data_IF_056485179854
#
_entry.id   IF_056485179854
#
_cell.length_a   1.000
_cell.length_b   1.000
_cell.length_c   1.000
_cell.angle_alpha   90.00
_cell.angle_beta   90.00
_cell.angle_gamma   90.00
#
_symmetry.space_group_name_H-M   'P 1'
#
loop_
_entity.id
_entity.type
_entity.pdbx_description
1 polymer ?
#
# COMPACT_ATOMS: atom_id res chain seq x y z
N UNK A 1 2.01 -15.48 -3.61
CA UNK A 1 2.59 -16.24 -4.74
C UNK A 1 1.89 -17.72 -4.64
N UNK A 2 1.58 -18.55 -5.30
CA UNK A 2 1.21 -19.97 -5.28
C UNK A 2 1.74 -20.81 -6.29
N UNK A 3 2.51 -21.66 -6.30
CA UNK A 3 2.47 -22.66 -7.28
C UNK A 3 0.73 -23.91 -7.77
N UNK A 4 0.71 -23.28 -8.97
CA UNK A 4 -0.64 -24.29 -9.04
C UNK A 4 -0.37 -26.18 -9.14
N UNK A 5 0.79 -25.87 -10.60
CA UNK A 5 1.54 -26.72 -10.79
C UNK A 5 2.50 -26.96 -11.55
N UNK A 6 2.97 -28.41 -11.53
CA UNK A 6 4.48 -28.47 -12.28
C UNK A 6 5.83 -28.62 -10.91
N UNK A 7 6.75 -28.75 -11.14
CA UNK A 7 7.81 -28.80 -10.34
C UNK A 7 8.45 -27.84 -9.43
N UNK A 8 8.46 -27.83 -8.41
CA UNK A 8 9.55 -26.10 -7.16
C UNK A 8 10.60 -25.60 -8.75
N UNK A 9 9.75 -24.33 -8.12
CA UNK A 9 10.53 -23.30 -8.58
C UNK A 9 11.41 -22.03 -8.01
N UNK A 10 12.39 -21.93 -8.57
CA UNK A 10 13.12 -20.64 -7.76
C UNK A 10 12.18 -19.32 -7.99
N UNK A 11 11.58 -18.62 -7.20
CA UNK A 11 10.91 -17.24 -6.98
C UNK A 11 12.36 -16.33 -6.76
N UNK A 12 12.05 -15.37 -7.38
CA UNK A 12 13.12 -13.94 -7.33
C UNK A 12 12.00 -12.89 -7.64
N UNK A 13 11.99 -12.10 -5.97
CA UNK A 13 11.23 -10.96 -6.09
C UNK A 13 12.13 -10.03 -5.76
N UNK A 14 12.10 -8.64 -6.92
CA UNK A 14 12.95 -6.94 -6.62
C UNK A 14 11.79 -6.74 -6.07
N UNK A 15 12.42 -5.76 -4.98
CA UNK A 15 11.44 -4.32 -5.05
C UNK A 15 12.44 -3.34 -5.50
N UNK A 16 10.99 -2.67 -6.10
CA UNK A 16 11.65 -1.01 -6.91
C UNK A 16 11.06 -0.09 -5.76
N UNK A 17 11.76 0.90 -5.18
CA UNK A 17 11.28 1.93 -4.25
C UNK A 17 11.57 3.63 -5.01
N UNK A 18 10.50 4.21 -4.59
CA UNK A 18 11.14 5.67 -4.15
C UNK A 18 10.55 6.37 -3.08
N UNK A 19 11.70 7.24 -2.70
CA UNK A 19 10.77 8.05 -1.62
C UNK A 19 10.68 9.37 -1.98
N UNK A 20 9.35 9.82 -1.76
CA UNK A 20 9.47 11.35 -1.80
C UNK A 20 8.01 11.67 -1.23
N UNK A 21 7.38 12.84 -1.53
CA UNK A 21 5.91 13.14 -0.82
C UNK A 21 5.29 12.98 -1.61
N UNK A 22 3.72 12.52 -1.61
CA UNK A 22 2.66 12.22 -2.21
C UNK A 22 2.60 13.00 -3.57
N UNK A 23 2.74 14.11 -3.30
CA UNK A 23 2.12 14.71 -4.09
C UNK A 23 3.83 16.00 -4.70
N UNK A 24 4.80 15.49 -4.51
CA UNK A 24 5.81 15.94 -4.52
C UNK A 24 6.40 15.81 -6.22
N UNK A 25 7.20 16.47 -7.29
CA UNK A 25 7.24 15.85 -8.14
C UNK A 25 8.62 15.29 -8.51
N UNK A 26 8.32 14.66 -9.10
CA UNK A 26 9.58 13.31 -9.55
C UNK A 26 10.64 13.16 -9.05
N UNK A 27 11.30 14.46 -9.56
CA UNK A 27 12.85 14.93 -9.89
C UNK A 27 13.16 15.25 -8.47
N UNK A 28 12.13 15.32 -6.83
CA UNK A 28 12.06 15.33 -5.58
C UNK A 28 12.53 14.19 -4.82
N UNK A 29 12.34 12.90 -5.82
CA UNK A 29 12.61 12.17 -5.27
C UNK A 29 14.20 11.56 -4.55
N UNK A 30 14.46 11.19 -3.07
CA UNK A 30 15.39 11.02 -2.54
C UNK A 30 16.25 9.99 -3.56
N UNK A 31 17.73 10.02 -3.81
CA UNK A 31 18.85 9.13 -4.48
C UNK A 31 19.36 8.25 -3.47
N UNK A 32 19.25 7.06 -3.88
CA UNK A 32 19.78 5.82 -3.33
C UNK A 32 21.35 6.49 -3.00
N UNK A 33 22.06 5.75 -1.85
CA UNK A 33 21.62 4.25 -0.97
C UNK A 33 20.71 4.80 -0.14
N UNK A 34 20.00 3.87 0.34
CA UNK A 34 18.68 3.84 1.54
C UNK A 34 19.58 2.85 2.44
N UNK A 35 19.79 3.40 3.74
CA UNK A 35 20.25 2.43 4.64
C UNK A 35 19.33 1.21 4.98
N UNK A 36 19.68 0.06 4.61
CA UNK A 36 18.83 -1.64 5.13
C UNK A 36 19.49 -1.81 6.53
N UNK A 37 18.38 -2.01 7.39
CA UNK A 37 18.45 -2.88 8.43
C UNK A 37 18.20 -3.99 7.99
N UNK A 38 18.67 -5.38 8.63
CA UNK A 38 18.26 -6.78 8.18
C UNK A 38 17.86 -7.54 9.91
N UNK A 39 17.34 -7.97 9.99
CA UNK A 39 17.16 -8.73 11.72
C UNK A 39 16.07 -9.86 11.57
N UNK A 40 16.37 -11.10 11.24
CA UNK A 40 15.40 -12.34 11.45
C UNK A 40 14.57 -12.02 10.61
N UNK A 41 15.19 -12.26 9.15
CA UNK A 41 14.38 -12.34 8.40
C UNK A 41 13.66 -10.85 8.18
N UNK A 42 13.75 -10.01 8.52
CA UNK A 42 12.65 -8.56 8.48
C UNK A 42 13.55 -7.56 8.15
N UNK A 43 13.21 -6.95 7.27
CA UNK A 43 14.45 -5.65 5.92
C UNK A 43 13.50 -4.92 6.34
N UNK A 44 13.98 -3.77 7.00
CA UNK A 44 13.66 -2.27 6.95
C UNK A 44 14.56 -1.33 6.20
N UNK A 45 13.97 -0.30 5.06
CA UNK A 45 14.90 0.72 4.90
C UNK A 45 14.08 1.65 5.02
N UNK A 46 15.06 2.49 5.60
CA UNK A 46 15.19 3.77 6.03
C UNK A 46 15.70 5.18 5.42
N UNK A 47 14.93 6.07 5.49
CA UNK A 47 15.40 7.17 4.71
C UNK A 47 16.03 8.70 5.61
N UNK A 48 15.27 8.87 6.55
CA UNK A 48 15.77 9.64 7.26
C UNK A 48 14.74 9.72 8.54
N UNK A 49 15.08 10.16 10.38
CA UNK A 49 14.66 9.68 11.30
C UNK A 49 13.21 10.48 11.29
N UNK A 50 12.82 10.74 10.53
CA UNK A 50 11.18 11.66 10.19
C UNK A 50 10.15 10.98 9.01
N UNK A 51 11.02 10.28 8.39
CA UNK A 51 10.25 9.36 7.63
C UNK A 51 9.51 8.19 7.84
N UNK A 52 8.87 7.81 7.41
CA UNK A 52 8.20 6.27 7.54
C UNK A 52 9.14 5.19 7.10
N UNK A 53 9.44 4.16 8.03
CA UNK A 53 10.27 3.20 7.57
C UNK A 53 10.17 2.31 6.81
N UNK A 54 10.39 1.67 5.34
CA UNK A 54 10.16 0.66 4.38
C UNK A 54 10.38 -0.72 5.58
N UNK A 55 8.96 -1.64 5.93
CA UNK A 55 10.02 -2.95 6.06
C UNK A 55 8.98 -3.78 5.33
N UNK A 56 9.78 -4.43 5.58
CA UNK A 56 9.38 -5.84 3.98
C UNK A 56 9.82 -7.28 4.58
N UNK A 57 9.58 -8.28 4.61
CA UNK A 57 9.78 -9.73 4.59
C UNK A 57 9.00 -10.54 3.60
N UNK A 58 9.50 -12.14 3.51
CA UNK A 58 8.49 -12.80 3.16
C UNK A 58 7.40 -13.98 4.26
N UNK A 59 6.50 -14.66 3.96
CA UNK A 59 5.98 -14.95 5.08
C UNK A 59 5.61 -16.38 4.22
N UNK A 60 5.33 -17.47 4.63
CA UNK A 60 6.51 -17.61 5.96
C UNK A 60 7.52 -17.36 5.86
N UNK A 61 8.40 -17.55 6.68
CA UNK A 61 9.89 -16.77 6.87
C UNK A 61 10.88 -17.44 5.91
N UNK A 62 10.37 -17.73 4.68
CA UNK A 62 11.14 -18.41 3.40
C UNK A 62 12.47 -17.77 2.70
N UNK A 63 13.62 -18.55 2.71
CA UNK A 63 14.34 -17.71 1.75
C UNK A 63 15.43 -16.93 2.19
N UNK A 64 16.27 -16.44 1.45
CA UNK A 64 17.55 -15.80 1.85
C UNK A 64 17.00 -14.34 0.96
N UNK A 65 17.58 -12.74 1.36
CA UNK A 65 17.81 -11.73 1.09
C UNK A 65 18.67 -11.81 0.05
N UNK A 66 19.07 -11.36 -1.19
CA UNK A 66 20.23 -10.96 -1.96
C UNK A 66 20.36 -9.65 -2.02
N UNK A 67 21.50 -9.26 -1.14
CA UNK A 67 21.71 -7.83 -1.44
C UNK A 67 22.28 -7.92 -2.82
N UNK A 68 22.17 -6.94 -3.76
CA UNK A 68 21.98 -6.27 -4.63
C UNK A 68 21.34 -5.06 -5.64
N UNK A 69 22.13 -4.11 -4.67
CA UNK A 69 21.31 -2.59 -4.97
C UNK A 69 21.26 -2.19 -6.58
N UNK A 70 20.50 -1.78 -6.92
CA UNK A 70 20.10 -1.20 -8.63
C UNK A 70 19.47 -0.21 -8.55
N UNK A 71 20.16 0.82 -9.27
CA UNK A 71 19.26 1.86 -9.73
C UNK A 71 18.55 1.30 -11.81
N UNK A 72 17.37 1.58 -11.66
CA UNK A 72 16.43 1.59 -12.66
C UNK A 72 16.19 3.03 -13.13
N UNK A 73 17.10 3.57 -14.20
CA UNK A 73 16.63 4.79 -14.77
C UNK A 73 15.18 4.84 -15.57
N UNK A 74 14.83 5.83 -15.73
CA UNK A 74 14.09 6.43 -17.20
C UNK A 74 12.95 5.50 -17.09
N UNK A 75 12.38 5.11 -15.88
CA UNK A 75 11.07 4.71 -15.45
C UNK A 75 9.81 5.69 -16.10
N UNK A 76 9.07 5.35 -17.08
CA UNK A 76 7.98 6.06 -17.64
C UNK A 76 6.63 5.60 -16.94
N UNK A 77 6.22 6.63 -16.78
CA UNK A 77 4.40 6.44 -16.27
C UNK A 77 3.53 7.08 -17.37
N UNK A 78 2.68 6.08 -17.88
CA UNK A 78 1.93 6.93 -18.90
C UNK A 78 1.09 7.64 -18.72
N UNK A 79 0.53 7.02 -17.65
CA UNK A 79 -0.87 8.07 -17.71
C UNK A 79 -0.32 9.69 -16.95
N UNK A 80 0.37 9.80 -16.36
CA UNK A 80 0.94 10.65 -16.01
C UNK A 80 1.70 11.72 -17.36
N UNK A 81 2.56 11.12 -18.18
CA UNK A 81 2.78 11.15 -19.48
C UNK A 81 1.61 11.68 -20.36
N UNK A 82 0.24 11.35 -20.62
CA UNK A 82 -1.00 11.33 -21.39
C UNK A 82 -1.51 12.68 -20.92
N UNK A 83 -1.28 12.87 -19.68
CA UNK A 83 -1.61 14.48 -18.78
C UNK A 83 -1.22 15.54 -18.91
N UNK A 84 0.28 15.23 -19.58
CA UNK A 84 0.96 16.01 -20.02
C UNK A 84 1.88 16.77 -18.64
N UNK A 85 1.70 15.55 -17.09
CA UNK A 85 2.66 15.73 -15.65
C UNK A 85 4.08 15.51 -17.08
N UNK A 86 4.89 15.51 -15.34
CA UNK A 86 6.25 14.89 -15.23
C UNK A 86 5.93 13.38 -15.31
N UNK A 87 6.72 12.38 -15.55
CA UNK A 87 6.22 11.14 -16.30
C UNK A 87 7.74 10.11 -16.19
N UNK A 88 8.65 10.35 -15.44
CA UNK A 88 10.27 10.02 -15.51
C UNK A 88 10.17 9.98 -14.42
N UNK A 89 10.76 8.70 -13.85
CA UNK A 89 11.33 8.42 -12.91
C UNK A 89 12.80 7.32 -12.48
N UNK A 90 13.57 7.69 -11.81
CA UNK A 90 14.79 6.03 -11.34
C UNK A 90 14.40 5.98 -10.18
N UNK A 91 13.72 4.13 -10.45
CA UNK A 91 13.80 3.60 -9.30
C UNK A 91 14.58 3.03 -8.39
N UNK A 92 14.73 2.89 -7.40
CA UNK A 92 16.13 2.02 -6.37
C UNK A 92 15.58 0.81 -6.15
N UNK A 93 16.76 -0.04 -6.20
CA UNK A 93 16.17 -1.65 -5.44
C UNK A 93 17.39 -2.07 -4.91
N UNK A 94 17.25 -2.46 -3.52
CA UNK A 94 18.28 -3.06 -2.36
C UNK A 94 19.18 -3.93 -2.60
N UNK A 95 17.66 -4.77 -3.86
CA UNK A 95 18.13 -6.36 -4.16
C UNK A 95 17.50 -7.06 -3.93
N UNK A 96 17.18 -8.49 -4.03
CA UNK A 96 15.92 -9.17 -4.17
C UNK A 96 15.64 -10.53 -3.30
N UNK A 97 14.55 -10.57 -3.00
CA UNK A 97 14.44 -11.78 -2.48
C UNK A 97 14.63 -13.62 -3.39
N UNK A 98 14.57 -14.05 -2.60
CA UNK A 98 15.06 -15.36 -3.29
C UNK A 98 14.55 -16.67 -2.60
N UNK A 99 13.40 -17.03 -2.96
CA UNK A 99 12.64 -18.31 -2.16
C UNK A 99 12.58 -19.59 -3.10
N UNK A 100 12.37 -20.95 -2.10
CA UNK A 100 11.62 -21.77 -3.16
C UNK A 100 10.02 -21.95 -3.15
N UNK A 101 9.77 -21.79 -4.14
CA UNK A 101 8.12 -22.06 -4.10
C UNK A 101 7.50 -23.62 -4.68
N UNK A 102 7.14 -23.93 -3.31
CA UNK A 102 6.75 -25.73 -3.69
C UNK A 102 5.25 -25.61 -3.98
N UNK A 103 4.81 -26.79 -4.29
CA UNK A 103 3.59 -27.16 -4.56
C UNK A 103 2.75 -27.05 -3.13
N UNK A 104 1.79 -26.68 -3.09
CA UNK A 104 0.97 -26.33 -1.84
C UNK A 104 1.63 -25.67 -0.72
N UNK A 105 2.42 -24.97 -0.74
CA UNK A 105 3.12 -23.57 0.10
C UNK A 105 3.51 -22.86 -0.64
N UNK A 106 2.65 -21.74 -0.17
CA UNK A 106 2.58 -20.45 -0.67
C UNK A 106 3.66 -19.87 -0.74
N UNK A 107 3.54 -18.32 -0.44
CA UNK A 107 4.65 -17.44 -0.04
C UNK A 107 4.22 -15.91 -0.17
N UNK A 108 4.31 -15.23 0.64
CA UNK A 108 3.64 -14.11 -0.17
C UNK A 108 4.49 -13.12 0.91
N UNK A 109 4.86 -11.87 -0.11
CA UNK A 109 5.81 -10.67 0.05
C UNK A 109 5.27 -9.27 0.60
N UNK A 110 5.33 -9.06 2.03
CA UNK A 110 5.30 -8.46 2.76
C UNK A 110 5.24 -6.85 2.73
N UNK A 111 5.10 -5.88 2.49
CA UNK A 111 5.76 -4.45 2.70
C UNK A 111 4.53 -3.40 3.36
N UNK A 112 5.32 -2.87 4.50
CA UNK A 112 4.82 -1.52 4.86
C UNK A 112 5.24 -1.22 5.76
N UNK A 113 4.53 0.39 5.53
CA UNK A 113 5.35 1.63 6.88
C UNK A 113 4.84 0.90 8.41
N UNK A 114 4.08 0.41 8.44
CA UNK A 114 3.42 -0.15 9.71
C UNK A 114 4.43 -0.85 10.41
N UNK A 115 4.29 -0.41 11.81
CA UNK A 115 5.34 -1.60 13.08
C UNK A 115 5.22 -2.65 12.96
N UNK A 116 6.39 -3.52 13.01
CA UNK A 116 6.54 -4.61 13.29
C UNK A 116 5.53 -5.56 14.29
N UNK A 117 5.35 -5.09 14.80
CA UNK A 117 3.62 -6.05 16.03
C UNK A 117 2.45 -6.31 15.09
N UNK A 118 2.37 -4.92 14.38
CA UNK A 118 1.06 -4.99 13.34
C UNK A 118 1.06 -5.96 12.13
N UNK A 119 2.62 -6.27 12.05
CA UNK A 119 2.66 -7.12 11.15
C UNK A 119 2.87 -8.73 11.16
N UNK A 120 2.71 -9.24 12.48
CA UNK A 120 2.75 -10.51 12.67
C UNK A 120 1.30 -10.97 13.14
N UNK A 121 0.98 -11.83 11.33
CA UNK A 121 -0.33 -12.06 10.66
C UNK A 121 0.25 -12.82 9.83
N UNK A 122 -0.52 -14.28 9.24
CA UNK A 122 -0.35 -15.22 8.31
C UNK A 122 -1.01 -14.25 7.07
N UNK A 123 -0.49 -14.62 6.15
CA UNK A 123 -1.36 -13.85 4.98
C UNK A 123 -2.62 -14.06 4.68
N UNK A 124 -3.39 -15.42 4.89
CA UNK A 124 -4.43 -16.12 4.71
C UNK A 124 -5.31 -14.98 6.06
N UNK A 125 -5.13 -14.76 7.09
CA UNK A 125 -5.56 -13.86 8.08
C UNK A 125 -6.06 -12.58 7.53
N UNK A 126 -5.00 -12.07 6.96
CA UNK A 126 -5.11 -10.65 6.04
C UNK A 126 -6.43 -10.94 4.82
N UNK A 127 -5.98 -11.88 4.48
CA UNK A 127 -7.21 -12.05 3.19
C UNK A 127 -8.76 -11.83 3.86
N UNK A 128 -8.39 -13.23 4.54
CA UNK A 128 -9.66 -13.03 5.51
C UNK A 128 -10.61 -11.91 6.07
N UNK A 129 -9.09 -11.25 6.44
CA UNK A 129 -9.80 -9.34 7.17
C UNK A 129 -10.41 -8.64 6.22
N UNK A 130 -10.02 -8.80 5.05
CA UNK A 130 -10.08 -7.42 4.26
C UNK A 130 -11.74 -8.14 3.58
N UNK A 131 -11.27 -9.46 3.21
CA UNK A 131 -12.74 -9.57 2.54
C UNK A 131 -13.93 -9.48 3.58
N UNK A 132 -13.88 -9.79 5.21
CA UNK A 132 -14.85 -9.67 5.92
C UNK A 132 -14.94 -8.20 5.82
N UNK A 133 -14.12 -7.09 5.98
CA UNK A 133 -14.36 -6.10 6.18
C UNK A 133 -15.24 -5.20 4.55
N UNK A 134 -15.14 -5.31 3.72
CA UNK A 134 -15.54 -5.42 1.71
C UNK A 134 -17.00 -6.11 2.27
N UNK A 135 -17.47 -7.03 2.72
CA UNK A 135 -18.60 -7.82 2.98
C UNK A 135 -19.26 -6.70 3.88
N UNK A 136 -19.00 -6.57 4.96
CA UNK A 136 -19.72 -5.80 5.93
C UNK A 136 -20.16 -4.52 5.58
N UNK A 137 -19.14 -3.23 4.34
CA UNK A 137 -19.23 -2.32 3.32
C UNK A 137 -20.64 -2.64 2.86
N UNK A 138 -20.78 -3.82 1.81
CA UNK A 138 -21.55 -4.22 0.98
C UNK A 138 -22.72 -4.44 2.00
N UNK A 139 -23.06 -5.08 3.09
CA UNK A 139 -24.03 -5.36 3.79
C UNK A 139 -24.56 -4.00 4.34
N UNK A 140 -24.07 -2.85 4.57
CA UNK A 140 -24.69 -1.71 4.85
C UNK A 140 -25.76 -1.35 3.70
N UNK A 141 -25.56 -1.94 2.80
CA UNK A 141 -26.73 -1.12 1.38
C UNK A 141 -28.21 -1.42 1.93
N UNK A 142 -29.01 -0.55 1.38
CA UNK A 142 -30.17 -1.43 1.62
C UNK A 142 -30.80 -2.49 0.60
N UNK A 143 -31.56 -3.11 1.37
CA UNK A 143 -31.69 -4.64 0.55
C UNK A 143 -32.56 -4.18 -1.13
N UNK A 144 -32.77 -3.04 -1.11
CA UNK A 144 -33.66 -2.75 -2.60
C UNK A 144 -32.36 -2.41 -3.27
N UNK A 145 -31.06 -1.92 -2.73
CA UNK A 145 -29.72 -1.48 -3.86
C UNK A 145 -28.89 -2.64 -4.25
N UNK A 146 -29.06 -4.01 -4.25
CA UNK A 146 -28.18 -5.04 -4.07
C UNK A 146 -28.15 -5.56 -5.92
N UNK A 147 -27.72 -4.64 -7.35
CA UNK A 147 -27.58 -4.60 -8.06
C UNK A 147 -25.96 -4.35 -7.70
N UNK A 148 -25.42 -5.02 -8.98
CA UNK A 148 -24.38 -5.19 -8.79
C UNK A 148 -23.06 -3.60 -9.00
N UNK A 149 -23.55 -2.78 -9.84
CA UNK A 149 -23.24 -1.34 -9.73
C UNK A 149 -22.88 -1.11 -9.02
N UNK A 150 -24.21 -1.06 -7.84
CA UNK A 150 -24.20 -0.21 -6.44
C UNK A 150 -23.35 -1.13 -5.55
N UNK A 151 -23.14 -2.10 -5.55
CA UNK A 151 -21.85 -2.98 -4.45
C UNK A 151 -20.13 -2.71 -5.17
N UNK A 152 -20.25 -2.16 -6.64
CA UNK A 152 -19.28 -2.01 -6.93
C UNK A 152 -18.53 -0.50 -6.15
N UNK A 153 -20.04 0.68 -6.89
CA UNK A 153 -19.52 1.92 -6.33
C UNK A 153 -19.58 2.13 -4.68
N UNK A 154 -19.92 1.25 -4.42
CA UNK A 154 -19.31 1.46 -2.22
C UNK A 154 -18.31 0.76 -1.99
N UNK A 155 -17.35 0.23 -3.12
CA UNK A 155 -16.25 -0.41 -3.15
C UNK A 155 -15.54 0.32 -3.45
N UNK A 156 -15.55 1.42 -4.37
CA UNK A 156 -14.98 2.14 -4.85
C UNK A 156 -14.76 3.83 -4.04
N UNK A 157 -16.00 3.89 -3.70
CA UNK A 157 -16.24 5.13 -2.40
C UNK A 157 -15.34 5.12 -1.51
N UNK A 158 -15.01 3.23 -0.60
CA UNK A 158 -14.13 3.35 0.59
C UNK A 158 -12.80 3.56 -0.09
N UNK A 159 -12.34 3.55 -1.61
CA UNK A 159 -10.75 3.62 -1.67
C UNK A 159 -10.50 4.98 -1.88
N UNK A 160 -11.69 6.04 -1.82
CA UNK A 160 -11.39 7.61 -1.61
C UNK A 160 -10.96 7.80 -0.07
N UNK A 161 -11.55 7.40 1.19
CA UNK A 161 -11.36 7.53 2.59
C UNK A 161 -10.41 6.89 2.88
N UNK A 162 -9.46 8.26 3.62
CA UNK A 162 -8.03 7.58 3.87
C UNK A 162 -7.99 7.90 5.40
N UNK A 163 -7.11 7.60 6.08
CA UNK A 163 -6.43 8.37 7.35
C UNK A 163 -5.53 9.36 6.99
N UNK A 164 -6.14 10.60 7.46
CA UNK A 164 -4.91 11.51 7.31
C UNK A 164 -2.95 11.81 7.11
N UNK A 165 -2.44 10.86 7.10
CA UNK A 165 -1.14 10.60 7.42
C UNK A 165 -0.14 11.67 7.96
N UNK A 166 -0.34 12.97 7.43
CA UNK A 166 0.17 14.49 7.77
C UNK A 166 -1.01 14.65 8.83
N UNK A 167 -1.84 14.67 10.00
CA UNK A 167 -2.87 14.81 10.72
C UNK A 167 -2.33 14.05 11.73
N UNK A 168 -1.11 13.92 12.19
CA UNK A 168 -0.75 13.04 13.53
C UNK A 168 -1.72 13.86 14.80
N UNK A 169 -1.70 15.14 14.94
CA UNK A 169 -2.46 15.07 16.48
C UNK A 169 -3.74 15.08 16.33
N UNK A 170 -4.64 15.58 15.41
CA UNK A 170 -5.75 15.15 14.91
C UNK A 170 -6.19 13.70 14.96
N UNK A 171 -5.68 13.29 14.50
CA UNK A 171 -5.88 11.21 14.60
C UNK A 171 -5.53 11.10 16.27
N UNK A 172 -4.50 11.77 17.10
CA UNK A 172 -4.20 11.39 18.24
C UNK A 172 -5.76 12.07 19.26
N UNK A 173 -5.75 13.23 18.64
CA UNK A 173 -7.41 13.29 19.52
C UNK A 173 -8.56 13.46 19.30
N UNK A 174 -8.91 12.30 17.89
CA UNK A 174 -9.70 11.61 17.78
C UNK A 174 -10.15 10.00 18.42
N UNK A 175 -8.44 9.46 18.39
CA UNK A 175 -8.36 8.04 19.02
C UNK A 175 -9.19 8.39 20.68
N UNK A 176 -8.06 9.42 21.03
CA UNK A 176 -8.56 9.66 22.27
C UNK A 176 -9.72 9.74 22.87
N UNK A 177 -10.81 9.96 22.13
CA UNK A 177 -12.38 10.06 21.75
C UNK A 177 -13.17 9.24 21.65
N UNK A 178 -12.38 7.98 21.23
CA UNK A 178 -12.85 6.72 20.64
C UNK A 178 -13.59 6.79 19.16
N UNK A 179 -12.95 7.63 18.13
CA UNK A 179 -12.94 7.90 17.29
C UNK A 179 -11.84 8.18 16.50
N UNK A 180 -12.61 7.91 15.41
CA UNK A 180 -11.15 7.96 14.03
C UNK A 180 -10.92 9.02 12.89
N UNK A 181 -10.26 10.00 12.49
CA UNK A 181 -10.10 11.28 12.00
C UNK A 181 -10.18 10.19 10.55
N UNK A 182 -11.23 10.62 9.84
CA UNK A 182 -10.38 10.25 8.17
C UNK A 182 -10.47 11.58 7.37
N UNK A 183 -10.27 11.45 5.96
CA UNK A 183 -10.46 12.33 5.34
C UNK A 183 -10.67 12.08 3.45
N UNK A 184 -10.78 12.82 2.53
CA UNK A 184 -11.12 11.86 1.26
C UNK A 184 -10.18 12.38 0.60
N UNK A 185 -9.06 11.35 -0.21
CA UNK A 185 -8.34 11.97 -1.22
C UNK A 185 -9.09 12.46 -2.39
N UNK A 186 -8.71 13.93 -2.95
CA UNK A 186 -9.65 14.45 -4.26
C UNK A 186 -8.38 13.60 -5.41
N UNK A 187 -8.98 13.18 -6.11
CA UNK A 187 -8.48 12.80 -7.62
C UNK A 187 -7.14 12.01 -7.22
N UNK A 188 -7.35 10.63 -6.58
CA UNK A 188 -6.91 9.60 -6.16
C UNK A 188 -5.93 9.48 -7.73
N UNK A 189 -4.34 9.08 -7.50
CA UNK A 189 -3.65 9.41 -6.26
C UNK A 189 -2.24 10.59 -6.93
N UNK A 190 -3.24 11.49 -7.86
CA UNK A 190 -1.90 12.09 -8.26
C UNK A 190 -2.51 13.68 -6.45
N UNK A 191 -3.35 13.94 -6.14
CA UNK A 191 -3.60 15.26 -4.79
C UNK A 191 -3.93 14.35 -3.64
N UNK A 192 -3.27 15.43 -2.71
CA UNK A 192 -3.95 15.24 -1.35
C UNK A 192 -5.23 15.34 -0.92
N UNK A 193 -6.04 15.63 0.41
CA UNK A 193 -7.11 15.63 0.49
C UNK A 193 -7.57 16.88 0.79
N UNK A 194 -8.12 17.73 0.00
CA UNK A 194 -8.52 19.09 -0.05
C UNK A 194 -10.05 19.15 -0.01
N UNK A 195 -10.17 20.35 1.14
CA UNK A 195 -11.77 20.34 2.28
C UNK A 195 -13.03 20.78 1.25
N UNK A 196 -12.66 21.47 -0.18
CA UNK A 196 -13.71 21.49 -0.64
C UNK A 196 -14.09 20.38 -1.36
N UNK A 197 -13.22 19.81 -2.16
CA UNK A 197 -13.46 18.15 -2.90
C UNK A 197 -14.45 17.70 -1.72
N UNK A 198 -13.86 16.85 -0.37
CA UNK A 198 -14.48 16.33 0.40
C UNK A 198 -15.71 17.43 1.08
N UNK A 199 -16.24 17.99 1.07
CA UNK A 199 -17.47 18.66 1.32
C UNK A 199 -18.56 18.41 0.23
N UNK A 200 -17.81 18.44 -0.95
CA UNK A 200 -18.64 17.92 -2.84
C UNK A 200 -18.84 16.55 -2.57
N UNK A 201 -17.90 15.78 -2.19
CA UNK A 201 -18.07 14.12 -2.63
C UNK A 201 -18.76 13.60 -1.18
N UNK A 202 -19.04 14.09 -0.16
CA UNK A 202 -19.28 13.54 1.26
C UNK A 202 -20.79 12.93 1.17
N UNK A 203 -21.26 13.55 0.35
CA UNK A 203 -23.26 12.79 0.40
C UNK A 203 -22.46 11.43 -0.33
N UNK A 204 -22.10 11.33 -1.27
CA UNK A 204 -21.91 10.52 -2.60
C UNK A 204 -21.03 9.01 -1.86
N UNK A 205 -20.15 9.89 -0.74
CA UNK A 205 -18.83 9.11 -0.57
C UNK A 205 -18.92 8.11 0.74
N UNK A 206 -19.92 9.20 1.61
CA UNK A 206 -20.08 8.45 3.21
C UNK A 206 -21.95 8.25 3.31
N UNK A 207 -22.84 8.72 2.93
CA UNK A 207 -24.23 8.80 3.54
C UNK A 207 -25.40 8.33 2.43
N UNK A 208 -24.84 7.77 1.15
CA UNK A 208 -25.16 7.40 -0.16
C UNK A 208 -24.43 5.84 0.49
N UNK A 209 -23.59 5.07 1.13
CA UNK A 209 -22.83 4.11 0.96
C UNK A 209 -22.94 3.36 2.31
N UNK A 210 -23.51 4.05 3.11
CA UNK A 210 -23.85 3.40 4.73
C UNK A 210 -22.28 3.95 5.81
#
# INVERSE_FOLDING_TARGET
>A
YRLLEGDPVRLHLRPFVTFRMLDAPLHDARKPPFPLTVLDGRYEMSLCENAPSLKMCLRPHAGVFVADPLLSPGVSYRVDRDRGAEHVESLASPGYFSADLMPGLPIAFVSSTEPWEHLEFTPEAIFDAEAQRLSKLVAQLPDASQHDIERWLTLAADQFIVLPGSRMEEQALARASGDEARTVIAGYHWFTDWGRDTMISLDGLTLCTG
#
